data_IF_435100718807
#
_entry.id   IF_435100718807
#
_cell.length_a   1.000
_cell.length_b   1.000
_cell.length_c   1.000
_cell.angle_alpha   90.00
_cell.angle_beta   90.00
_cell.angle_gamma   90.00
#
_symmetry.space_group_name_H-M   'P 1'
#
loop_
_entity.id
_entity.type
_entity.pdbx_description
1 polymer ?
#
# COMPACT_ATOMS: atom_id res chain seq x y z
N UNK A 1 -4.62 18.30 -19.60
CA UNK A 1 -3.15 18.62 -19.36
C UNK A 1 -2.56 17.91 -18.20
N UNK A 2 -2.03 16.47 -18.13
CA UNK A 2 -1.59 15.52 -17.19
C UNK A 2 -0.53 16.29 -16.12
N UNK A 3 -0.75 16.05 -14.71
CA UNK A 3 0.56 16.90 -13.62
C UNK A 3 1.52 16.23 -13.60
N UNK A 4 1.78 14.53 -13.86
CA UNK A 4 2.90 13.91 -13.55
C UNK A 4 2.37 12.73 -14.31
N UNK A 5 3.54 11.90 -14.70
CA UNK A 5 4.00 10.70 -15.30
C UNK A 5 4.63 9.54 -14.43
N UNK A 6 4.53 8.46 -14.32
CA UNK A 6 5.41 8.00 -13.37
C UNK A 6 5.25 6.59 -13.75
N UNK A 7 6.24 5.08 -14.27
CA UNK A 7 6.55 4.32 -14.78
C UNK A 7 7.56 3.63 -14.36
N UNK A 8 7.45 2.36 -13.83
CA UNK A 8 8.36 1.51 -12.93
C UNK A 8 8.63 -0.10 -13.69
N UNK A 9 9.70 -0.33 -13.91
CA UNK A 9 10.27 -2.09 -14.35
C UNK A 9 9.67 -2.75 -12.95
N UNK A 10 9.47 -4.09 -13.49
CA UNK A 10 9.88 -5.13 -12.39
C UNK A 10 11.14 -5.66 -12.35
N UNK A 11 10.83 -5.96 -10.44
CA UNK A 11 12.28 -6.77 -10.44
C UNK A 11 12.11 -8.21 -10.61
N UNK A 12 13.06 -8.86 -10.58
CA UNK A 12 13.45 -10.68 -11.04
C UNK A 12 12.27 -11.67 -10.21
N UNK A 13 11.93 -10.90 -8.76
CA UNK A 13 10.83 -11.33 -7.89
C UNK A 13 9.29 -10.95 -8.43
N UNK A 14 8.86 -9.61 -8.49
CA UNK A 14 7.86 -9.30 -8.97
C UNK A 14 7.46 -9.96 -10.65
N UNK A 15 8.49 -10.09 -11.25
CA UNK A 15 7.91 -10.46 -13.01
C UNK A 15 7.82 -11.92 -12.85
N UNK A 16 7.90 -12.74 -11.74
CA UNK A 16 7.04 -13.87 -11.31
C UNK A 16 5.55 -13.89 -10.32
N UNK A 17 5.23 -12.90 -10.95
CA UNK A 17 3.58 -12.38 -9.67
C UNK A 17 2.44 -12.62 -11.52
N UNK A 18 1.80 -13.26 -9.93
CA UNK A 18 0.32 -13.32 -11.36
C UNK A 18 0.22 -11.91 -12.17
N UNK A 19 -0.93 -11.83 -13.09
CA UNK A 19 -1.25 -10.92 -13.74
C UNK A 19 -1.89 -9.77 -12.57
N UNK A 20 -2.70 -10.53 -11.95
CA UNK A 20 -3.38 -9.31 -10.95
C UNK A 20 -2.83 -8.65 -10.45
N UNK A 21 -1.38 -9.90 -9.43
CA UNK A 21 -0.66 -8.76 -8.28
C UNK A 21 0.21 -8.14 -9.12
N UNK A 22 0.68 -8.09 -10.43
CA UNK A 22 1.35 -6.90 -11.08
C UNK A 22 0.84 -5.79 -11.23
N UNK A 23 -0.58 -5.65 -11.54
CA UNK A 23 -1.09 -4.70 -11.64
C UNK A 23 -1.50 -3.78 -10.11
N UNK A 24 -1.88 -5.01 -9.38
CA UNK A 24 -2.07 -4.36 -7.88
C UNK A 24 -0.90 -3.70 -7.37
N UNK A 25 0.34 -4.21 -7.54
CA UNK A 25 1.96 -3.48 -7.04
C UNK A 25 2.15 -1.89 -8.18
N UNK A 26 1.42 -2.22 -9.61
CA UNK A 26 1.18 -0.60 -10.11
C UNK A 26 0.05 0.12 -9.63
N UNK A 27 -0.56 0.37 -9.03
CA UNK A 27 -1.69 0.45 -8.17
C UNK A 27 -0.87 1.36 -6.89
N UNK A 28 -0.48 0.31 -6.21
CA UNK A 28 0.10 0.65 -4.91
C UNK A 28 1.34 1.30 -4.90
N UNK A 29 2.19 1.20 -5.95
CA UNK A 29 3.51 2.17 -6.08
C UNK A 29 3.21 3.32 -6.63
N UNK A 30 2.21 3.20 -8.08
CA UNK A 30 2.22 4.71 -8.51
C UNK A 30 1.26 5.85 -7.17
N UNK A 31 0.71 5.37 -6.53
CA UNK A 31 -0.33 5.94 -5.13
C UNK A 31 1.16 6.29 -4.09
N UNK A 32 2.22 5.22 -3.85
CA UNK A 32 3.11 5.84 -3.16
C UNK A 32 3.55 7.41 -3.67
N UNK A 33 4.28 6.87 -4.99
CA UNK A 33 4.52 7.61 -5.86
C UNK A 33 4.18 9.30 -6.11
N UNK A 34 2.76 9.54 -6.16
CA UNK A 34 2.04 10.54 -6.14
C UNK A 34 1.23 10.29 -4.52
N UNK A 35 1.98 10.17 -3.52
CA UNK A 35 1.19 10.61 -2.17
C UNK A 35 1.11 12.10 -1.79
N UNK A 36 1.92 12.87 -2.10
CA UNK A 36 1.95 13.99 -2.11
C UNK A 36 0.46 14.66 -2.87
N UNK A 37 0.15 14.38 -3.70
CA UNK A 37 -1.17 15.15 -4.72
C UNK A 37 -2.18 14.11 -4.50
N UNK A 38 -2.19 13.21 -3.29
CA UNK A 38 -3.70 12.15 -3.76
C UNK A 38 -3.97 12.43 -1.99
N UNK A 39 -2.95 12.71 -1.13
CA UNK A 39 -3.27 12.48 0.30
C UNK A 39 -4.70 13.27 0.76
N UNK A 40 -5.66 13.24 1.25
CA UNK A 40 -6.77 14.04 1.59
C UNK A 40 -7.48 13.91 0.56
N UNK A 41 -7.28 13.70 -0.43
CA UNK A 41 -8.30 14.12 -1.70
C UNK A 41 -8.98 12.75 -1.98
N UNK A 42 -10.31 13.00 -2.70
CA UNK A 42 -10.87 12.21 -3.72
C UNK A 42 -10.23 11.81 -4.87
N UNK A 43 -9.57 10.35 -5.15
CA UNK A 43 -9.66 10.65 -6.68
C UNK A 43 -9.95 9.30 -7.45
N UNK A 44 -9.98 9.08 -8.36
CA UNK A 44 -10.84 8.65 -9.64
C UNK A 44 -9.15 7.55 -10.37
N UNK A 45 -9.19 6.24 -9.94
CA UNK A 45 -8.35 4.94 -10.26
C UNK A 45 -8.87 4.44 -11.41
N UNK A 46 -8.11 4.44 -12.64
CA UNK A 46 -8.63 4.06 -13.99
C UNK A 46 -7.70 3.01 -13.93
N UNK A 47 -8.56 1.62 -14.69
CA UNK A 47 -7.83 0.32 -14.55
C UNK A 47 -8.41 -0.18 -16.24
N UNK A 48 -7.46 -0.74 -16.59
CA UNK A 48 -7.94 -1.46 -17.82
C UNK A 48 -8.08 -3.22 -17.88
N UNK A 49 -8.06 -3.75 -16.56
CA UNK A 49 -8.13 -5.06 -16.38
C UNK A 49 -9.44 -5.51 -14.82
N UNK A 50 -10.11 -5.94 -15.73
CA UNK A 50 -11.70 -6.25 -14.99
C UNK A 50 -11.64 -7.02 -13.46
N UNK A 51 -10.93 -7.95 -13.07
CA UNK A 51 -10.62 -8.09 -11.82
C UNK A 51 -10.58 -7.63 -10.95
N UNK A 52 -9.41 -6.39 -11.05
CA UNK A 52 -8.95 -5.68 -9.73
C UNK A 52 -10.52 -4.67 -9.26
N UNK A 53 -11.06 -4.79 -9.40
CA UNK A 53 -12.65 -4.92 -8.77
C UNK A 53 -12.87 -5.40 -7.87
N UNK A 54 -12.52 -6.60 -7.76
CA UNK A 54 -13.12 -7.45 -6.94
C UNK A 54 -11.80 -6.98 -5.28
N UNK A 55 -10.83 -6.85 -5.83
CA UNK A 55 -10.03 -6.70 -4.83
C UNK A 55 -9.74 -5.30 -3.75
N UNK A 56 -10.30 -4.21 -4.43
CA UNK A 56 -9.99 -3.19 -4.65
C UNK A 56 -11.08 -2.25 -4.18
N UNK A 57 -12.51 -3.22 -4.33
CA UNK A 57 -13.60 -2.57 -4.26
C UNK A 57 -14.05 -2.72 -2.52
N UNK A 58 -13.36 -1.03 -2.11
CA UNK A 58 -13.96 -0.94 -0.69
C UNK A 58 -15.31 -1.77 0.35
N UNK A 59 -16.31 -2.19 -0.85
CA UNK A 59 -17.30 -2.70 -0.58
C UNK A 59 -16.95 -4.70 -0.43
N UNK A 60 -16.34 -4.84 -1.32
CA UNK A 60 -16.42 -6.46 -1.33
C UNK A 60 -15.06 -6.58 0.10
N UNK A 61 -15.46 -7.39 0.71
CA UNK A 61 -14.27 -7.01 1.48
C UNK A 61 -13.01 -8.13 1.48
N UNK A 62 -11.76 -7.98 1.59
CA UNK A 62 -10.35 -8.44 1.15
C UNK A 62 -10.46 -10.15 0.84
N UNK A 63 -10.43 -10.82 -0.44
CA UNK A 63 -10.59 -12.16 -0.22
C UNK A 63 -9.73 -13.05 0.77
N UNK A 64 -10.11 -14.40 1.14
CA UNK A 64 -9.40 -14.76 2.43
C UNK A 64 -8.33 -15.98 1.47
N UNK A 65 -8.28 -15.91 0.50
CA UNK A 65 -7.23 -17.05 -0.62
C UNK A 65 -6.12 -16.33 -0.95
N UNK A 66 -6.24 -14.45 -0.66
CA UNK A 66 -5.53 -13.84 -1.31
C UNK A 66 -4.18 -13.91 -0.76
N UNK A 67 -2.66 -14.08 -1.26
CA UNK A 67 -1.64 -13.70 -0.78
C UNK A 67 -1.77 -12.61 0.21
N UNK A 68 -0.58 -13.01 1.45
CA UNK A 68 -0.67 -11.58 2.34
C UNK A 68 0.12 -10.73 2.09
N UNK A 69 0.77 -10.12 0.83
CA UNK A 69 0.85 -9.12 -0.27
C UNK A 69 -0.02 -8.28 -0.09
N UNK A 70 -0.74 -8.75 -1.20
CA UNK A 70 -2.23 -7.85 -1.64
C UNK A 70 -2.77 -7.63 -0.31
N UNK A 71 -3.52 -8.05 0.68
CA UNK A 71 -3.59 -7.70 2.01
C UNK A 71 -3.35 -6.74 2.69
N UNK A 72 -2.13 -6.58 2.27
CA UNK A 72 -1.17 -5.36 2.92
C UNK A 72 -1.87 -4.40 2.37
N UNK A 73 -1.70 -4.57 0.50
CA UNK A 73 -1.69 -3.64 -0.13
C UNK A 73 -3.25 -2.79 -0.05
N UNK A 74 -3.90 -3.61 0.22
CA UNK A 74 -5.65 -3.47 0.00
C UNK A 74 -5.40 -2.84 1.55
N UNK A 75 -5.13 -3.11 2.48
CA UNK A 75 -4.96 -2.16 3.69
C UNK A 75 -4.32 -0.92 3.53
N UNK A 76 -3.42 -0.76 2.73
CA UNK A 76 -2.59 0.81 2.32
C UNK A 76 -3.68 1.53 1.68
N UNK A 77 -4.22 0.57 0.96
CA UNK A 77 -5.18 1.61 -0.43
C UNK A 77 -6.61 2.25 0.37
N UNK A 78 -6.69 1.16 1.48
CA UNK A 78 -8.27 1.33 2.58
C UNK A 78 -8.15 2.84 3.33
N UNK A 79 -6.68 3.29 3.74
CA UNK A 79 -6.77 4.60 4.12
C UNK A 79 -6.47 5.83 3.16
N UNK A 80 -6.57 4.94 1.95
CA UNK A 80 -7.38 6.89 0.71
C UNK A 80 -8.44 6.64 0.40
N UNK A 81 -9.22 7.30 0.10
CA UNK A 81 -10.86 7.62 -0.68
C UNK A 81 -10.20 7.75 -2.35
N UNK A 82 -11.39 6.56 -2.66
CA UNK A 82 -11.13 6.96 -4.64
C UNK A 82 -12.29 5.56 -4.49
N UNK A 83 -12.45 6.14 -6.20
CA UNK A 83 -13.77 5.20 -6.95
C UNK A 83 -12.83 4.85 -8.17
N UNK A 84 -13.11 3.49 -8.09
CA UNK A 84 -12.47 2.81 -9.35
C UNK A 84 -13.51 2.87 -10.82
N UNK A 85 -12.40 3.11 -11.67
CA UNK A 85 -13.33 3.08 -13.11
C UNK A 85 -13.12 2.44 -13.74
N UNK A 86 -13.69 1.20 -14.47
CA UNK A 86 -12.89 0.57 -15.94
C UNK A 86 -12.73 1.60 -17.01
N UNK A 87 -11.82 1.21 -17.89
CA UNK A 87 -11.25 1.97 -18.71
C UNK A 87 -11.12 0.78 -19.97
N UNK A 88 -11.31 1.34 -21.35
CA UNK A 88 -10.48 0.09 -22.56
C UNK A 88 -9.61 0.31 -22.21
N UNK A 89 -8.61 -0.90 -22.73
CA UNK A 89 -7.36 -0.82 -23.28
C UNK A 89 -6.99 0.24 -23.99
N UNK A 90 -7.56 0.25 -25.33
CA UNK A 90 -7.41 1.54 -26.09
C UNK A 90 -7.28 3.14 -25.63
N UNK A 91 -8.08 3.23 -24.40
CA UNK A 91 -8.36 4.77 -24.13
C UNK A 91 -7.29 4.61 -23.10
N UNK A 92 -6.18 3.95 -22.25
CA UNK A 92 -4.95 3.58 -21.72
C UNK A 92 -3.79 3.60 -22.09
N UNK A 93 -4.12 4.38 -23.44
CA UNK A 93 -2.45 4.38 -24.34
C UNK A 93 -1.76 5.13 -23.72
N UNK A 94 -1.46 5.87 -23.19
CA UNK A 94 -0.54 6.80 -22.24
C UNK A 94 0.04 5.62 -21.22
N UNK A 95 -0.37 5.08 -20.54
CA UNK A 95 -0.10 4.35 -19.29
C UNK A 95 0.45 3.08 -20.18
N UNK A 96 -0.01 2.03 -21.28
CA UNK A 96 0.23 1.22 -21.66
C UNK A 96 1.45 1.34 -22.54
N UNK A 97 1.74 2.79 -23.29
CA UNK A 97 3.02 2.64 -23.79
C UNK A 97 4.30 3.23 -22.73
N UNK A 98 3.92 3.80 -21.34
CA UNK A 98 4.93 3.93 -20.53
C UNK A 98 5.21 2.65 -19.80
N UNK A 99 4.28 1.52 -19.67
CA UNK A 99 4.79 0.36 -18.94
C UNK A 99 5.52 -1.03 -20.30
N UNK A 100 5.60 -0.42 -21.94
CA UNK A 100 6.13 -0.98 -22.54
C UNK A 100 7.69 -0.37 -23.09
N UNK A 101 7.84 0.76 -22.45
CA UNK A 101 9.42 1.54 -22.71
C UNK A 101 9.66 1.86 -21.03
N UNK A 102 10.32 0.92 -21.00
CA UNK A 102 11.18 0.81 -19.40
C UNK A 102 12.15 1.91 -20.24
N UNK A 103 12.49 3.03 -19.56
CA UNK A 103 13.51 3.78 -19.04
C UNK A 103 14.64 2.92 -17.95
N UNK A 104 15.94 2.72 -18.61
CA UNK A 104 16.74 2.25 -17.63
C UNK A 104 17.23 2.56 -16.50
N UNK A 105 16.39 2.45 -15.40
CA UNK A 105 16.68 3.34 -14.03
C UNK A 105 16.56 2.09 -13.00
N UNK A 106 17.74 2.20 -12.72
CA UNK A 106 18.33 1.09 -11.22
C UNK A 106 17.54 1.83 -9.72
N UNK A 107 16.80 2.61 -9.53
CA UNK A 107 16.22 3.11 -8.50
C UNK A 107 16.44 2.29 -7.29
N UNK A 108 16.75 1.63 -6.62
CA UNK A 108 16.23 1.17 -5.95
C UNK A 108 15.03 1.82 -4.64
N UNK A 109 13.94 1.14 -4.63
CA UNK A 109 13.15 2.14 -3.84
C UNK A 109 13.50 1.35 -2.31
N UNK A 110 14.46 2.07 -1.48
CA UNK A 110 14.42 2.06 0.08
C UNK A 110 12.91 1.88 0.64
N UNK A 111 13.05 0.84 1.21
CA UNK A 111 11.76 0.32 2.07
C UNK A 111 11.85 1.32 3.35
N UNK A 112 11.86 2.58 3.22
CA UNK A 112 11.74 3.52 4.10
C UNK A 112 10.57 3.20 4.81
N UNK A 113 10.67 2.86 5.94
CA UNK A 113 9.69 2.48 7.54
C UNK A 113 7.98 3.45 6.24
N UNK A 114 6.84 1.93 6.01
CA UNK A 114 5.87 2.52 5.44
C UNK A 114 5.23 3.32 6.07
N UNK A 115 5.09 4.51 5.93
CA UNK A 115 4.59 6.05 6.72
C UNK A 115 3.02 5.37 7.01
N UNK A 116 2.52 4.46 5.99
CA UNK A 116 1.29 3.77 6.48
C UNK A 116 1.18 2.95 6.94
N UNK A 117 1.98 2.19 7.49
CA UNK A 117 2.18 1.17 8.64
C UNK A 117 2.00 2.00 9.98
N UNK A 118 2.99 3.50 9.73
CA UNK A 118 2.55 4.09 11.21
C UNK A 118 1.24 4.34 11.39
N UNK A 119 0.30 4.83 10.24
CA UNK A 119 -1.13 5.11 10.24
C UNK A 119 -1.75 3.95 10.72
N UNK A 120 -1.67 3.11 10.25
CA UNK A 120 -2.03 1.48 10.53
C UNK A 120 -2.34 1.17 12.21
N UNK A 121 -0.90 1.50 12.99
CA UNK A 121 -0.75 1.00 14.18
C UNK A 121 -2.02 1.86 15.06
N UNK A 122 -2.61 3.21 14.43
CA UNK A 122 -3.50 3.90 15.22
C UNK A 122 -4.87 3.62 14.99
N UNK A 123 -4.84 2.95 14.09
CA UNK A 123 -6.03 1.91 13.60
C UNK A 123 -6.15 0.90 14.02
N UNK A 124 -5.38 0.20 14.36
CA UNK A 124 -5.33 -1.00 15.30
C UNK A 124 -5.16 -0.84 16.89
N UNK A 125 -4.65 0.26 17.31
CA UNK A 125 -4.92 0.65 18.66
C UNK A 125 -6.27 0.83 19.20
N UNK A 126 -7.29 0.64 18.50
CA UNK A 126 -8.78 0.52 18.98
C UNK A 126 -8.82 -0.52 19.57
N UNK A 127 -8.35 -2.00 19.49
CA UNK A 127 -8.30 -3.33 20.18
C UNK A 127 -7.07 -3.46 21.11
N UNK A 128 -6.15 -2.53 20.88
CA UNK A 128 -5.52 -2.80 22.20
C UNK A 128 -5.57 -2.09 23.37
N UNK A 129 -6.01 -2.73 24.28
CA UNK A 129 -5.94 -1.91 25.65
C UNK A 129 -4.65 -1.43 26.59
N UNK A 130 -4.79 -0.41 27.21
CA UNK A 130 -3.38 0.45 27.78
C UNK A 130 -2.81 -1.02 29.00
N UNK A 131 -3.98 -1.64 29.11
CA UNK A 131 -3.47 -3.25 29.99
C UNK A 131 -2.93 -3.95 29.04
N UNK A 132 -3.50 -4.49 27.92
CA UNK A 132 -2.62 -5.20 27.43
C UNK A 132 -1.18 -4.80 27.04
N UNK A 133 -0.70 -3.53 26.66
CA UNK A 133 0.14 -3.03 26.42
C UNK A 133 1.25 -2.72 28.00
N UNK A 134 0.67 -2.62 29.21
CA UNK A 134 1.52 -2.81 30.30
C UNK A 134 1.34 -4.05 30.81
N UNK A 135 0.91 -5.51 30.62
CA UNK A 135 1.43 -6.75 30.82
C UNK A 135 2.40 -7.36 29.68
N UNK A 136 2.28 -6.49 28.50
CA UNK A 136 3.45 -6.81 27.93
C UNK A 136 5.04 -6.15 27.90
N UNK A 137 4.76 -5.19 27.96
CA UNK A 137 6.03 -4.29 28.72
C UNK A 137 6.39 -4.52 29.74
N UNK A 138 5.76 -5.17 30.78
CA UNK A 138 6.75 -5.79 32.47
C UNK A 138 7.35 -7.55 31.51
N UNK A 139 6.58 -7.59 30.67
CA UNK A 139 7.63 -8.99 30.23
C UNK A 139 8.85 -8.82 29.37
N UNK A 140 8.94 -7.59 28.36
CA UNK A 140 9.75 -7.42 27.50
C UNK A 140 11.44 -6.92 28.23
N UNK A 141 12.04 -7.48 27.97
CA UNK A 141 13.61 -7.47 28.74
C UNK A 141 14.15 -6.17 28.61
N UNK A 142 13.35 -5.22 27.70
CA UNK A 142 14.40 -3.76 27.38
C UNK A 142 13.40 -3.01 27.94
N UNK A 143 11.94 -2.34 27.57
CA UNK A 143 10.91 -1.82 28.13
C UNK A 143 10.76 -2.00 29.56
N UNK A 144 10.46 -3.25 30.12
CA UNK A 144 10.92 -3.50 31.82
C UNK A 144 11.92 -3.01 32.25
N UNK A 145 12.86 -2.78 32.10
CA UNK A 145 14.09 -2.05 32.65
C UNK A 145 14.03 -0.35 32.55
N UNK A 146 13.37 0.10 30.97
CA UNK A 146 13.17 1.34 31.43
C UNK A 146 12.42 1.67 31.92
N UNK A 147 10.91 1.16 32.35
CA UNK A 147 9.58 1.67 33.50
C UNK A 147 10.46 1.38 34.71
N UNK A 148 11.48 0.18 35.37
CA UNK A 148 11.85 0.89 36.21
C UNK A 148 12.93 1.98 36.31
N UNK A 149 13.87 2.16 35.51
CA UNK A 149 14.53 3.41 35.92
C UNK A 149 13.35 5.07 35.68
N UNK A 150 12.54 4.88 34.85
CA UNK A 150 11.46 6.10 35.04
C UNK A 150 10.90 6.12 36.62
N UNK A 151 10.66 5.34 37.10
CA UNK A 151 9.50 5.30 38.08
C UNK A 151 11.01 5.11 39.78
N UNK A 152 11.83 5.11 39.56
CA UNK A 152 13.17 5.88 40.40
C UNK A 152 13.95 6.64 40.28
N UNK A 153 13.52 7.84 40.16
CA UNK A 153 13.68 9.34 39.84
C UNK A 153 12.49 10.07 40.19
#
# INVERSE_FOLDING_TARGET
MPIAFASRTLNEAEKRYSTLEKEALAIVWGTKKLYQYIEGRTFKLLYDHQPLSSIFNQKSGIPQTTTARIQRWAIFLSGLTFSIEYIKSESNGNADALCRLPLGDQTGFSNSVDIAMINNIASFSESLTLRDIEDETKVDPVLSKVLKSSLSG
#
